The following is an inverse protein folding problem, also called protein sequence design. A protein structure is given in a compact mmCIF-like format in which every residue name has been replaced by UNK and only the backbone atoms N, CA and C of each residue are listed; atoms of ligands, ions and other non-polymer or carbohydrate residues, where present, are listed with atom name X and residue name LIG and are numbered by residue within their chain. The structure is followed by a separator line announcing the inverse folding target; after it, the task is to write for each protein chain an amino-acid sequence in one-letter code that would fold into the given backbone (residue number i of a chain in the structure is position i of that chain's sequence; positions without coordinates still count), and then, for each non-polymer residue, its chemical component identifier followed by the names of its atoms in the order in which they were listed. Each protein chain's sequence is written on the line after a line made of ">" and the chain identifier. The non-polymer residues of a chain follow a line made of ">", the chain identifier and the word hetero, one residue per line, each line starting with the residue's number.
data_IF_474815279453
#
_entry.id   IF_474815279453
#
_cell.length_a   1.000
_cell.length_b   1.000
_cell.length_c   1.000
_cell.angle_alpha   90.00
_cell.angle_beta   90.00
_cell.angle_gamma   90.00
#
_symmetry.space_group_name_H-M   'P 1'
#
loop_
_entity.id
_entity.type
_entity.pdbx_description
1 polymer ?
#
# COMPACT_ATOMS: atom_id res chain seq x y z
N UNK A 1 -3.37 29.66 36.05
CA UNK A 1 -1.65 28.80 35.95
C UNK A 1 -1.86 28.08 34.95
N UNK A 2 -1.55 28.40 34.04
CA UNK A 2 -1.70 27.23 32.42
C UNK A 2 -0.16 26.21 32.86
N UNK A 3 -0.78 24.98 32.77
CA UNK A 3 -0.04 23.62 32.52
C UNK A 3 1.08 23.91 31.68
N UNK A 4 1.75 24.07 32.00
CA UNK A 4 3.70 24.15 30.95
C UNK A 4 3.58 22.61 30.39
N UNK A 5 3.50 21.44 31.01
CA UNK A 5 3.68 20.05 30.57
C UNK A 5 2.63 19.39 29.80
N UNK A 6 1.95 20.12 29.25
CA UNK A 6 1.10 19.76 28.52
C UNK A 6 1.36 20.15 27.02
N UNK A 7 1.76 21.96 26.97
CA UNK A 7 2.71 21.90 25.79
C UNK A 7 3.86 21.82 25.88
N UNK A 8 4.72 21.52 26.36
CA UNK A 8 5.90 20.67 26.15
C UNK A 8 5.63 19.19 25.64
N UNK A 9 4.42 18.26 26.15
CA UNK A 9 4.39 17.29 25.48
C UNK A 9 3.48 17.34 24.21
N UNK A 10 2.60 17.94 23.82
CA UNK A 10 2.27 18.19 22.12
C UNK A 10 3.48 18.84 21.62
N UNK A 11 4.30 19.74 21.92
CA UNK A 11 5.63 19.75 21.37
C UNK A 11 6.46 19.01 20.80
N UNK A 12 7.14 17.79 22.03
CA UNK A 12 7.86 16.57 21.55
C UNK A 12 6.75 15.53 20.75
N UNK A 13 5.40 15.51 20.78
CA UNK A 13 4.86 14.61 19.50
C UNK A 13 4.63 15.64 18.17
N UNK A 14 4.24 16.63 18.34
CA UNK A 14 4.65 17.39 17.30
C UNK A 14 6.01 17.49 16.09
N UNK A 15 7.15 17.37 17.11
CA UNK A 15 8.83 17.23 17.01
C UNK A 15 8.94 15.19 16.24
N UNK A 16 8.30 14.63 16.33
CA UNK A 16 8.42 13.36 16.35
C UNK A 16 7.92 13.06 15.05
N UNK A 17 6.72 13.50 15.14
CA UNK A 17 6.06 14.14 13.74
C UNK A 17 6.78 14.94 12.70
N UNK A 18 7.23 15.55 12.61
CA UNK A 18 8.15 16.61 11.68
C UNK A 18 9.50 15.75 11.49
N UNK A 19 9.82 14.85 12.13
CA UNK A 19 11.59 14.27 11.91
C UNK A 19 11.04 13.21 11.17
N UNK A 20 10.05 12.82 10.74
CA UNK A 20 9.52 11.16 9.97
C UNK A 20 9.15 12.17 8.82
N UNK A 21 9.00 13.09 8.71
CA UNK A 21 8.47 13.81 7.79
C UNK A 21 9.66 14.51 6.52
N UNK A 22 10.72 14.36 7.23
CA UNK A 22 11.93 15.09 6.72
C UNK A 22 13.27 14.04 6.42
N UNK A 23 12.75 12.45 6.59
CA UNK A 23 13.10 12.05 5.88
C UNK A 23 12.41 11.55 4.15
N UNK A 24 13.04 11.77 3.07
CA UNK A 24 12.29 12.19 2.29
C UNK A 24 12.10 10.87 1.11
N UNK A 25 11.34 10.32 2.09
CA UNK A 25 10.56 8.60 1.46
C UNK A 25 9.79 9.51 0.25
N UNK A 26 9.73 9.54 -0.84
CA UNK A 26 8.49 9.59 -1.54
C UNK A 26 7.50 8.07 -1.88
N UNK A 27 6.33 8.21 -1.49
CA UNK A 27 5.59 6.85 -1.45
C UNK A 27 4.93 6.52 -2.51
N UNK A 28 4.42 5.36 -2.48
CA UNK A 28 3.74 4.42 -3.57
C UNK A 28 2.14 4.13 -3.20
N UNK A 29 1.53 4.01 -4.15
CA UNK A 29 0.30 3.89 -4.37
C UNK A 29 0.15 2.01 -3.28
N UNK A 30 -1.04 2.59 -2.10
CA UNK A 30 -1.15 1.19 -1.85
C UNK A 30 -1.34 -0.20 -2.49
N UNK A 31 -0.15 -1.40 -2.37
CA UNK A 31 -0.56 -2.08 -2.57
C UNK A 31 -1.20 -2.98 -1.57
N UNK A 32 -2.38 -3.75 -1.84
CA UNK A 32 -2.68 -4.87 -0.80
C UNK A 32 -2.11 -5.90 -0.37
N UNK A 33 -1.54 -6.37 0.98
CA UNK A 33 -1.01 -7.87 1.27
C UNK A 33 -1.39 -7.99 2.72
N UNK A 34 -0.61 -9.02 2.96
CA UNK A 34 -0.77 -9.85 4.37
C UNK A 34 -0.45 -8.65 5.60
N UNK A 35 -0.99 -8.39 6.01
CA UNK A 35 -1.02 -7.53 7.18
C UNK A 35 0.25 -7.90 8.13
N UNK A 36 1.17 -6.86 8.77
CA UNK A 36 1.97 -7.94 10.07
C UNK A 36 1.15 -8.50 11.25
N UNK A 37 1.47 -9.07 11.51
CA UNK A 37 1.04 -10.03 13.12
C UNK A 37 1.62 -9.35 14.05
N UNK A 38 1.20 -9.44 15.18
CA UNK A 38 1.96 -9.05 16.79
C UNK A 38 2.62 -10.45 17.18
N UNK A 39 2.47 -11.74 17.04
CA UNK A 39 2.85 -13.00 17.01
C UNK A 39 2.16 -14.02 16.45
N UNK A 40 2.77 -14.94 16.35
CA UNK A 40 2.60 -16.31 15.67
C UNK A 40 0.58 -16.98 16.31
N UNK A 41 0.50 -17.62 15.96
CA UNK A 41 -0.60 -18.13 16.37
C UNK A 41 -0.37 -19.22 16.93
N UNK A 42 -1.35 -20.36 18.34
CA UNK A 42 -1.50 -20.88 18.81
C UNK A 42 -0.96 -22.39 18.64
N UNK A 43 -2.15 -23.00 17.08
CA UNK A 43 -2.11 -23.73 16.76
C UNK A 43 -2.49 -23.98 15.25
N UNK A 44 -1.96 -24.84 14.24
CA UNK A 44 -2.56 -24.74 12.69
C UNK A 44 -3.85 -24.31 12.84
N UNK A 45 -4.11 -23.63 11.62
CA UNK A 45 -5.74 -23.43 11.08
C UNK A 45 -6.11 -22.96 9.69
N UNK A 46 -6.95 -23.18 9.05
CA UNK A 46 -7.44 -22.84 7.85
C UNK A 46 -8.23 -21.98 7.86
N UNK A 47 -7.60 -20.52 6.72
CA UNK A 47 -8.60 -19.71 6.69
C UNK A 47 -8.64 -18.85 7.66
N UNK A 48 -7.49 -18.36 8.46
CA UNK A 48 -7.67 -17.72 9.64
C UNK A 48 -8.02 -16.31 9.66
N UNK A 49 -7.54 -16.00 8.91
CA UNK A 49 -7.70 -14.14 8.54
C UNK A 49 -8.26 -13.66 7.04
N UNK A 50 -9.05 -12.74 6.81
CA UNK A 50 -8.96 -11.93 5.80
C UNK A 50 -8.68 -10.79 5.94
N UNK A 51 -8.38 -9.84 5.02
CA UNK A 51 -8.09 -8.24 5.44
C UNK A 51 -9.08 -7.84 3.91
N UNK A 52 -9.88 -7.70 4.06
CA UNK A 52 -10.51 -6.82 2.78
C UNK A 52 -10.77 -5.58 2.78
N UNK A 53 -10.81 -4.70 1.53
CA UNK A 53 -10.63 -3.24 1.67
C UNK A 53 -11.58 -2.96 0.33
N UNK A 54 -12.03 -2.03 0.42
CA UNK A 54 -12.98 -1.05 -0.57
C UNK A 54 -12.31 0.38 -0.09
N UNK A 55 -12.05 1.14 -1.68
CA UNK A 55 -11.64 2.42 -1.10
C UNK A 55 -12.11 3.33 -2.57
N UNK A 56 -12.49 4.57 -2.36
CA UNK A 56 -12.15 5.36 -3.30
C UNK A 56 -11.18 6.46 -2.71
N UNK A 57 -10.39 7.09 -3.68
CA UNK A 57 -9.51 8.52 -3.43
C UNK A 57 -9.70 9.23 -4.52
N UNK A 58 -10.41 10.50 -4.38
CA UNK A 58 -10.15 11.43 -5.23
C UNK A 58 -8.53 12.21 -5.22
N UNK A 59 -8.56 12.44 -6.33
CA UNK A 59 -7.13 12.94 -6.77
C UNK A 59 -7.05 14.51 -7.39
N UNK A 60 -6.18 15.00 -6.89
CA UNK A 60 -5.75 17.15 -6.73
C UNK A 60 -5.10 16.82 -8.53
N UNK A 61 -5.51 16.78 -9.31
CA UNK A 61 -4.61 17.04 -10.94
C UNK A 61 -5.73 17.15 -12.01
N UNK A 62 -4.46 17.93 -12.54
CA UNK A 62 -5.73 18.64 -14.07
C UNK A 62 -5.42 17.79 -15.15
N UNK A 63 -4.89 16.77 -15.13
CA UNK A 63 -5.15 15.38 -15.97
C UNK A 63 -6.27 14.70 -15.95
N UNK A 64 -7.52 14.87 -17.06
CA UNK A 64 -8.78 14.42 -17.00
C UNK A 64 -8.69 12.68 -17.13
N UNK A 65 -7.54 12.05 -17.07
CA UNK A 65 -7.58 11.17 -17.24
C UNK A 65 -7.45 10.17 -15.57
N UNK A 66 -7.05 10.76 -14.55
CA UNK A 66 -6.90 10.50 -13.53
C UNK A 66 -7.80 11.50 -12.28
N UNK A 67 -9.11 11.12 -11.82
CA UNK A 67 -9.80 11.83 -11.64
C UNK A 67 -9.86 11.04 -10.03
N UNK A 68 -9.87 9.73 -9.92
CA UNK A 68 -10.50 8.60 -8.57
C UNK A 68 -9.91 8.13 -9.19
N UNK A 69 -8.89 7.33 -8.04
CA UNK A 69 -7.99 5.47 -7.97
C UNK A 69 -9.09 4.53 -6.50
N UNK A 70 -9.77 3.47 -6.81
CA UNK A 70 -10.47 2.88 -6.50
C UNK A 70 -9.68 1.61 -6.72
N UNK A 71 -10.25 0.76 -5.16
CA UNK A 71 -9.75 -0.45 -5.17
C UNK A 71 -10.71 -1.61 -4.43
N UNK A 72 -10.71 -2.47 -4.66
CA UNK A 72 -11.44 -3.05 -4.47
C UNK A 72 -10.92 -5.25 -4.22
N UNK A 73 -10.49 -5.35 -2.93
CA UNK A 73 -9.64 -6.62 -2.95
C UNK A 73 -9.13 -6.80 -1.56
N UNK A 74 -8.17 -7.66 -1.49
CA UNK A 74 -7.69 -7.69 -0.14
C UNK A 74 -6.96 -9.41 -0.45
N UNK A 75 -6.44 -9.54 1.53
CA UNK A 75 -5.47 -10.92 1.41
C UNK A 75 -6.68 -11.44 2.26
N UNK A 76 -5.99 -13.22 1.83
CA UNK A 76 -5.99 -14.25 2.92
C UNK A 76 -5.31 -14.90 3.39
N UNK A 77 -5.20 -15.25 4.49
CA UNK A 77 -4.44 -16.30 5.08
C UNK A 77 -4.83 -17.29 5.22
N UNK A 78 -4.33 -18.53 4.31
CA UNK A 78 -5.17 -19.75 3.50
C UNK A 78 -4.64 -20.45 5.01
N UNK A 79 -3.66 -21.05 5.15
CA UNK A 79 -3.27 -21.59 6.47
C UNK A 79 -2.18 -21.34 7.37
N UNK A 80 -2.57 -21.41 8.77
CA UNK A 80 -1.42 -20.90 9.70
C UNK A 80 -1.11 -22.19 10.02
N UNK A 81 0.32 -22.26 10.15
CA UNK A 81 1.24 -23.78 10.62
C UNK A 81 1.94 -23.56 11.90
N UNK A 82 1.46 -22.15 12.57
CA UNK A 82 1.83 -22.20 13.97
C UNK A 82 3.58 -21.06 13.59
N UNK A 83 4.42 -21.83 12.83
CA UNK A 83 5.79 -21.49 12.73
C UNK A 83 5.66 -20.43 11.55
N UNK A 84 4.52 -19.98 10.62
CA UNK A 84 4.48 -18.82 9.30
C UNK A 84 3.07 -19.47 9.43
N UNK A 85 2.93 -18.68 8.09
CA UNK A 85 1.38 -18.95 7.17
C UNK A 85 1.55 -18.92 5.82
N UNK A 86 0.90 -19.11 4.86
CA UNK A 86 0.62 -19.08 3.55
C UNK A 86 -0.50 -18.25 3.48
N UNK A 87 0.00 -17.50 2.36
CA UNK A 87 -1.45 -16.15 2.28
C UNK A 87 -1.37 -16.00 0.67
N UNK A 88 -2.67 -15.79 0.30
CA UNK A 88 -3.42 -14.90 -1.29
C UNK A 88 -3.62 -13.74 -1.41
N UNK A 89 -3.24 -12.78 -1.93
CA UNK A 89 -3.67 -11.56 -2.10
C UNK A 89 -4.18 -11.13 -3.71
N UNK A 90 -5.27 -10.77 -3.47
CA UNK A 90 -5.82 -10.33 -4.78
C UNK A 90 -6.41 -8.71 -4.45
N UNK A 91 -5.87 -7.70 -5.79
CA UNK A 91 -6.88 -6.86 -5.48
C UNK A 91 -7.05 -6.07 -7.10
N UNK A 92 -8.26 -5.23 -7.28
CA UNK A 92 -8.25 -4.60 -8.29
C UNK A 92 -8.54 -3.69 -8.20
N UNK A 93 -7.78 -2.64 -8.86
CA UNK A 93 -7.36 -1.17 -8.69
C UNK A 93 -8.30 -0.51 -10.44
N UNK A 94 -9.14 0.60 -10.40
CA UNK A 94 -9.21 1.29 -11.55
C UNK A 94 -9.22 2.79 -11.35
N UNK A 95 -8.09 3.31 -12.05
CA UNK A 95 -8.24 4.67 -12.30
C UNK A 95 -9.30 5.11 -13.18
N UNK A 96 -10.34 6.22 -12.55
CA UNK A 96 -11.29 6.70 -13.41
C UNK A 96 -10.97 8.27 -13.85
N UNK A 97 -11.86 8.76 -14.82
CA UNK A 97 -11.31 10.37 -15.52
C UNK A 97 -12.21 10.48 -15.19
N UNK A 98 -12.09 11.57 -16.07
CA UNK A 98 -13.28 12.35 -17.13
C UNK A 98 -13.52 12.93 -18.57
N UNK A 99 -12.33 12.09 -18.71
CA UNK A 99 -12.04 12.21 -20.50
C UNK A 99 -13.24 12.50 -21.32
N UNK A 100 -13.93 11.39 -21.53
CA UNK A 100 -15.07 11.60 -22.66
C UNK A 100 -16.68 11.56 -21.27
N UNK A 101 -16.60 11.37 -20.25
CA UNK A 101 -17.53 11.13 -19.51
C UNK A 101 -17.44 11.46 -17.59
N UNK A 102 -18.21 11.86 -16.64
CA UNK A 102 -18.21 11.71 -15.35
C UNK A 102 -17.84 10.06 -14.81
N UNK A 103 -16.28 9.85 -14.29
CA UNK A 103 -16.53 8.79 -13.45
C UNK A 103 -16.08 7.40 -14.61
N UNK A 104 -14.79 8.11 -16.17
CA UNK A 104 -14.93 7.45 -17.29
C UNK A 104 -13.67 6.16 -16.84
N UNK A 105 -13.80 4.75 -16.95
CA UNK A 105 -12.74 4.16 -16.59
C UNK A 105 -11.61 4.08 -18.09
N UNK A 106 -10.83 4.69 -17.27
CA UNK A 106 -9.34 4.74 -17.96
C UNK A 106 -8.39 3.61 -17.77
N UNK A 107 -7.97 3.02 -16.67
CA UNK A 107 -7.00 1.98 -16.39
C UNK A 107 -7.86 0.92 -15.85
N UNK A 108 -7.26 -0.40 -15.64
CA UNK A 108 -7.28 -1.20 -15.04
C UNK A 108 -6.27 -1.92 -14.50
N UNK A 109 -5.82 -1.92 -13.12
CA UNK A 109 -5.02 -3.27 -12.72
C UNK A 109 -5.30 -3.86 -11.60
N UNK A 110 -4.61 -5.22 -11.80
CA UNK A 110 -4.61 -6.57 -11.12
C UNK A 110 -3.61 -6.77 -10.36
N UNK A 111 -4.03 -6.70 -9.43
CA UNK A 111 -2.92 -7.80 -8.67
C UNK A 111 -2.99 -8.77 -7.98
N UNK A 112 -2.24 -10.10 -8.18
CA UNK A 112 -2.32 -11.23 -7.82
C UNK A 112 -0.77 -11.89 -6.82
N UNK A 113 -0.81 -11.96 -5.29
CA UNK A 113 0.55 -12.56 -4.54
C UNK A 113 0.24 -14.03 -3.88
N UNK A 114 1.47 -14.85 -3.72
CA UNK A 114 0.98 -15.63 -3.41
C UNK A 114 2.32 -15.66 -2.42
N UNK A 115 2.16 -15.93 -0.98
CA UNK A 115 3.54 -16.03 0.26
C UNK A 115 3.63 -17.32 0.89
N UNK A 116 4.33 -17.49 1.60
CA UNK A 116 4.71 -18.57 2.54
C UNK A 116 5.53 -17.80 3.21
N UNK A 117 5.39 -17.61 4.72
CA UNK A 117 6.64 -16.71 5.96
C UNK A 117 6.82 -18.31 7.18
N UNK A 118 7.44 -16.92 7.40
CA UNK A 118 8.28 -18.36 8.72
C UNK A 118 8.76 -17.48 9.53
N UNK A 119 8.26 -17.59 11.56
CA UNK A 119 8.92 -16.58 12.53
C UNK A 119 10.11 -16.57 12.57
N UNK A 120 10.56 -15.62 12.65
CA UNK A 120 12.15 -15.63 13.30
C UNK A 120 12.12 -14.41 14.54
N UNK A 121 12.12 -15.18 15.63
CA UNK A 121 11.49 -13.94 16.61
C UNK A 121 10.48 -13.00 16.51
N UNK A 122 10.58 -11.92 16.89
CA UNK A 122 9.44 -11.02 16.55
C UNK A 122 9.50 -10.68 15.33
N UNK A 123 10.22 -11.24 14.28
CA UNK A 123 9.59 -10.76 13.21
C UNK A 123 9.12 -11.57 12.18
N UNK A 124 8.41 -12.01 10.95
CA UNK A 124 7.74 -12.77 9.91
C UNK A 124 8.49 -12.86 8.97
N UNK A 125 9.40 -13.45 8.00
CA UNK A 125 10.11 -13.59 6.45
C UNK A 125 9.19 -14.13 5.79
N UNK A 126 8.82 -13.91 4.50
CA UNK A 126 8.21 -14.68 3.63
C UNK A 126 8.67 -14.26 2.38
N UNK A 127 8.70 -15.72 1.90
CA UNK A 127 9.26 -15.62 0.12
C UNK A 127 7.57 -15.22 -1.00
N UNK A 128 7.79 -14.90 -1.61
CA UNK A 128 6.76 -13.80 -1.90
C UNK A 128 6.68 -13.68 -3.85
N UNK A 129 5.63 -14.41 -4.42
CA UNK A 129 5.32 -14.40 -5.73
C UNK A 129 4.39 -13.00 -5.87
N UNK A 130 4.96 -12.24 -7.15
CA UNK A 130 3.95 -11.26 -6.78
C UNK A 130 3.61 -11.10 -8.76
N UNK A 131 2.14 -10.97 -9.10
CA UNK A 131 2.20 -10.49 -10.35
C UNK A 131 1.06 -9.08 -10.45
N UNK A 132 1.70 -8.26 -11.63
CA UNK A 132 0.86 -7.15 -11.65
C UNK A 132 0.40 -7.25 -13.10
N UNK A 133 -0.88 -7.04 -13.06
CA UNK A 133 -1.02 -6.56 -14.99
C UNK A 133 -1.58 -5.14 -14.91
N UNK A 134 -1.51 -4.56 -15.82
CA UNK A 134 -2.36 -3.15 -16.54
C UNK A 134 -2.62 -3.14 -17.19
N UNK A 135 -4.11 -2.57 -17.59
CA UNK A 135 -4.88 -2.67 -19.09
C UNK A 135 -5.20 -1.33 -18.87
N UNK A 136 -5.84 -0.47 -20.27
CA UNK A 136 -6.44 0.36 -20.76
C UNK A 136 -7.80 -0.33 -20.44
N UNK A 137 -8.97 0.67 -20.36
CA UNK A 137 -10.07 0.32 -19.67
C UNK A 137 -11.32 1.10 -21.13
N UNK A 138 -12.32 0.84 -21.53
CA UNK A 138 -13.04 1.26 -22.26
C UNK A 138 -11.82 1.80 -23.36
N UNK A 139 -10.84 1.17 -23.59
CA UNK A 139 -9.74 2.26 -25.20
C UNK A 139 -10.15 0.61 -25.83
N UNK A 140 -9.60 0.80 -27.50
CA UNK A 140 -8.76 -0.11 -28.06
C UNK A 140 -8.10 -1.23 -27.48
N UNK A 141 -8.07 -2.46 -27.64
CA UNK A 141 -7.24 -3.21 -26.44
C UNK A 141 -5.93 -3.21 -27.07
N UNK A 142 -5.47 -2.68 -26.65
CA UNK A 142 -3.68 -2.83 -26.29
C UNK A 142 -2.78 -3.56 -25.90
N UNK A 143 -1.62 -3.96 -25.60
CA UNK A 143 -1.46 -5.50 -24.83
C UNK A 143 -1.15 -5.05 -23.76
N UNK A 144 -1.20 -5.82 -22.83
CA UNK A 144 -1.28 -5.59 -20.98
C UNK A 144 0.12 -5.57 -20.39
N UNK A 145 0.59 -4.46 -20.27
CA UNK A 145 1.57 -3.90 -19.57
C UNK A 145 1.87 -4.85 -18.28
N UNK A 146 2.71 -5.78 -17.96
CA UNK A 146 2.94 -7.10 -16.86
C UNK A 146 4.02 -6.89 -16.73
N UNK A 147 4.23 -7.40 -15.14
CA UNK A 147 5.22 -8.10 -14.87
C UNK A 147 5.29 -9.28 -13.34
N UNK A 148 5.82 -10.33 -13.32
CA UNK A 148 6.33 -11.59 -12.39
C UNK A 148 7.17 -10.84 -11.75
N UNK A 149 6.99 -10.79 -9.94
CA UNK A 149 8.22 -10.46 -8.73
C UNK A 149 8.09 -12.09 -8.37
N UNK A 150 9.71 -12.37 -8.02
CA UNK A 150 9.48 -13.29 -7.30
C UNK A 150 10.91 -12.83 -6.20
N UNK A 151 10.44 -12.75 -4.84
CA UNK A 151 11.30 -12.03 -3.92
C UNK A 151 10.90 -12.60 -2.45
N UNK A 152 12.00 -11.30 -1.50
CA UNK A 152 10.95 -11.82 -0.13
C UNK A 152 10.80 -10.22 0.49
N UNK A 153 10.30 -10.56 1.98
CA UNK A 153 9.46 -9.38 2.67
C UNK A 153 9.92 -9.80 4.10
N UNK A 154 10.31 -9.15 4.81
CA UNK A 154 10.12 -8.77 6.15
C UNK A 154 8.59 -7.84 6.81
N UNK A 155 7.78 -8.78 7.72
CA UNK A 155 6.54 -8.09 8.56
C UNK A 155 7.18 -8.05 10.04
N UNK A 156 6.53 -6.83 10.53
CA UNK A 156 6.80 -6.86 11.70
C UNK A 156 5.68 -6.07 12.26
N UNK A 157 4.03 -6.24 13.36
CA UNK A 157 3.83 -5.54 14.30
C UNK A 157 4.06 -5.30 15.92
N UNK A 158 3.88 -4.16 16.00
CA UNK A 158 4.74 -3.93 17.74
C UNK A 158 4.16 -2.67 18.41
N UNK A 159 4.06 -2.32 19.82
CA UNK A 159 3.24 -0.93 19.96
C UNK A 159 4.39 -0.55 20.96
N UNK A 160 4.11 1.37 20.58
CA UNK A 160 4.84 1.98 22.02
C UNK A 160 3.73 3.24 22.18
N UNK A 161 4.08 3.13 23.31
CA UNK A 161 3.21 4.44 23.85
C UNK A 161 1.58 4.36 24.00
N UNK A 162 1.30 3.54 23.42
CA UNK A 162 -0.28 3.25 22.39
C UNK A 162 -0.48 3.21 20.98
N UNK A 163 0.43 3.44 20.55
CA UNK A 163 0.64 3.33 19.31
C UNK A 163 0.91 1.94 18.37
N UNK A 164 0.10 1.41 17.80
CA UNK A 164 0.01 0.13 17.06
C UNK A 164 1.20 0.47 15.23
N UNK A 165 2.22 -0.18 15.39
CA UNK A 165 3.08 0.19 14.50
C UNK A 165 3.09 -1.39 13.88
N UNK A 166 3.02 -1.02 12.39
CA UNK A 166 3.11 -2.32 11.46
C UNK A 166 3.92 -1.46 10.26
N UNK A 167 5.37 -2.78 9.82
CA UNK A 167 6.28 -2.57 9.12
C UNK A 167 6.22 -3.83 8.41
N UNK A 168 6.51 -3.35 6.89
CA UNK A 168 6.41 -4.28 5.75
C UNK A 168 7.82 -3.76 5.06
N UNK A 169 8.90 -4.85 4.35
CA UNK A 169 9.29 -4.30 3.46
C UNK A 169 10.07 -5.28 2.88
N UNK A 170 10.38 -5.46 1.90
CA UNK A 170 10.60 -6.57 0.43
C UNK A 170 11.42 -5.95 -0.51
N UNK A 171 11.88 -7.01 -0.84
CA UNK A 171 12.57 -7.25 -2.39
C UNK A 171 12.23 -8.41 -3.13
N UNK A 172 12.53 -7.97 -4.57
CA UNK A 172 12.60 -9.39 -5.44
C UNK A 172 12.60 -8.58 -7.30
N UNK A 173 13.32 -9.62 -7.69
CA UNK A 173 14.20 -9.97 -8.96
C UNK A 173 12.63 -9.92 -9.91
N UNK A 174 12.34 -9.45 -11.07
CA UNK A 174 11.46 -9.38 -11.87
C UNK A 174 12.02 -10.57 -13.12
N UNK A 175 11.13 -11.63 -13.18
CA UNK A 175 11.48 -13.15 -13.54
C UNK A 175 10.67 -12.57 -15.01
N UNK A 176 9.86 -12.22 -15.26
CA UNK A 176 8.61 -12.24 -16.26
C UNK A 176 8.38 -10.57 -16.78
N UNK A 177 8.62 -10.10 -17.82
CA UNK A 177 7.73 -8.72 -17.95
C UNK A 177 7.40 -8.68 -19.58
N UNK A 178 6.34 -7.82 -19.65
CA UNK A 178 5.50 -7.22 -20.74
C UNK A 178 5.71 -5.81 -20.64
N UNK A 179 6.48 -5.12 -22.27
CA UNK A 179 6.53 -3.22 -21.89
C UNK A 179 6.85 -2.95 -20.96
N UNK A 180 7.55 -3.47 -19.92
CA UNK A 180 8.19 -2.73 -18.75
C UNK A 180 10.11 -2.91 -19.16
N UNK A 181 10.45 -2.03 -18.54
CA UNK A 181 11.75 -2.18 -18.68
C UNK A 181 12.48 -2.53 -17.51
N UNK A 182 11.17 -2.91 -15.96
CA UNK A 182 11.67 -3.16 -14.64
C UNK A 182 13.22 -4.57 -14.40
N UNK A 183 13.71 -4.27 -14.31
CA UNK A 183 14.31 -5.42 -13.63
C UNK A 183 14.51 -5.99 -12.17
N UNK A 184 14.22 -5.24 -11.30
CA UNK A 184 14.04 -5.48 -9.65
C UNK A 184 13.17 -4.86 -9.30
N UNK A 185 12.63 -4.95 -8.25
CA UNK A 185 11.64 -4.70 -7.51
C UNK A 185 11.84 -4.14 -5.11
N UNK A 186 11.67 -2.82 -5.10
CA UNK A 186 11.89 -2.97 -3.65
C UNK A 186 10.87 -1.85 -2.75
N UNK A 187 10.00 -2.49 -1.91
CA UNK A 187 8.62 -2.48 -1.06
C UNK A 187 8.91 -1.82 0.00
N UNK A 188 7.92 -0.76 0.68
CA UNK A 188 7.90 -0.78 2.28
C UNK A 188 6.93 -0.01 2.45
N UNK A 189 6.24 -0.50 3.46
CA UNK A 189 4.87 -0.13 4.12
C UNK A 189 4.72 0.41 5.60
N UNK A 190 5.04 1.21 5.85
CA UNK A 190 4.74 1.90 7.48
C UNK A 190 3.41 2.22 7.69
N UNK A 191 2.53 1.61 8.59
CA UNK A 191 1.83 2.12 9.37
C UNK A 191 1.61 2.07 10.51
N UNK A 192 0.71 3.67 10.80
CA UNK A 192 1.05 3.70 12.56
C UNK A 192 -0.48 3.98 12.94
N UNK A 193 -1.17 3.32 14.05
CA UNK A 193 -2.78 3.66 14.37
C UNK A 193 -2.54 3.85 15.65
N UNK A 194 -3.44 4.68 16.44
CA UNK A 194 -3.40 5.34 18.08
C UNK A 194 -5.35 4.83 18.05
N UNK A 195 -5.61 4.49 18.99
CA UNK A 195 -7.12 4.88 19.06
C UNK A 195 -6.81 5.75 20.38
N UNK A 196 -7.79 6.54 20.26
CA UNK A 196 -8.29 7.80 21.16
C UNK A 196 -9.03 7.26 22.28
N UNK A 197 -10.46 6.40 21.27
CA UNK A 197 -11.53 6.25 22.14
C UNK A 197 -11.99 4.63 21.61
N UNK A 198 -13.10 3.51 21.86
CA UNK A 198 -13.30 2.44 21.41
C UNK A 198 -13.65 2.88 20.05
N UNK A 199 -14.20 4.01 19.63
CA UNK A 199 -15.38 3.98 18.05
C UNK A 199 -13.82 4.70 17.49
N UNK A 200 -13.16 6.15 17.74
CA UNK A 200 -12.32 6.58 16.96
C UNK A 200 -11.08 6.32 17.32
N UNK A 201 -10.11 6.22 16.34
CA UNK A 201 -9.18 6.53 16.32
C UNK A 201 -8.57 7.34 15.39
N UNK A 202 -7.08 7.66 15.07
CA UNK A 202 -6.33 7.82 13.91
C UNK A 202 -5.03 7.16 13.63
N UNK A 203 -4.37 7.25 12.23
CA UNK A 203 -3.71 6.89 12.08
C UNK A 203 -2.88 7.56 10.76
N UNK A 204 -1.72 7.21 10.31
CA UNK A 204 -0.85 8.13 9.47
C UNK A 204 -0.36 6.49 8.58
N UNK A 205 0.16 6.61 7.53
CA UNK A 205 0.60 5.29 6.64
C UNK A 205 1.75 6.24 5.56
N UNK A 206 2.81 5.52 5.14
CA UNK A 206 3.67 5.76 4.04
C UNK A 206 4.33 4.30 4.01
N UNK A 207 4.10 4.52 2.39
CA UNK A 207 4.58 3.27 1.81
C UNK A 207 5.19 3.49 0.16
N UNK A 208 6.15 3.11 -0.36
CA UNK A 208 7.11 3.01 -1.36
C UNK A 208 7.49 2.06 -2.22
N UNK A 209 7.76 2.22 -3.24
CA UNK A 209 8.40 0.92 -4.02
C UNK A 209 9.72 2.17 -5.09
N UNK A 210 10.73 1.07 -5.60
CA UNK A 210 11.43 1.09 -6.06
C UNK A 210 11.99 0.19 -7.38
N UNK A 211 11.87 0.77 -8.25
CA UNK A 211 12.22 0.05 -9.52
C UNK A 211 13.31 0.05 -10.01
N UNK A 212 14.14 -0.56 -10.17
CA UNK A 212 15.51 -0.74 -10.70
C UNK A 212 15.03 -0.72 -12.53
N UNK A 213 15.78 -0.42 -13.39
CA UNK A 213 15.42 -0.15 -15.04
C UNK A 213 16.84 -1.40 -15.06
N UNK A 214 16.05 -2.00 -16.45
CA UNK A 214 17.23 -2.68 -17.56
C UNK A 214 18.29 -1.93 -17.90
N UNK A 215 19.76 -1.33 -17.58
CA UNK A 215 20.40 -0.18 -18.14
C UNK A 215 20.50 -0.95 -19.67
N UNK A 216 20.18 -2.53 -20.26
CA UNK A 216 20.18 -2.40 -21.45
C UNK A 216 18.87 -2.26 -22.01
N UNK A 217 17.85 -1.63 -21.66
CA UNK A 217 16.20 -1.26 -22.33
C UNK A 217 16.24 0.58 -22.26
N UNK A 218 16.97 1.25 -22.35
CA UNK A 218 17.44 2.52 -22.21
C UNK A 218 17.60 3.47 -21.84
N UNK A 219 17.57 4.70 -21.50
CA UNK A 219 18.20 6.26 -20.45
C UNK A 219 17.63 6.11 -19.49
N UNK A 220 16.49 5.35 -18.81
CA UNK A 220 16.21 5.78 -17.40
C UNK A 220 16.72 5.25 -16.30
N UNK A 221 16.64 6.29 -15.38
CA UNK A 221 17.30 6.21 -14.47
C UNK A 221 15.89 4.96 -13.54
N UNK A 222 16.67 4.42 -12.38
CA UNK A 222 15.44 3.82 -11.18
C UNK A 222 14.52 4.53 -10.93
N UNK A 223 13.48 4.15 -10.77
CA UNK A 223 11.79 4.87 -11.18
C UNK A 223 11.62 4.36 -8.91
N UNK A 224 11.04 5.67 -8.86
CA UNK A 224 10.89 5.81 -7.43
C UNK A 224 8.90 6.29 -7.36
N UNK A 225 8.55 5.10 -6.79
CA UNK A 225 7.23 5.52 -6.64
C UNK A 225 6.71 5.61 -5.29
N UNK A 226 5.54 6.58 -3.91
CA UNK A 226 5.37 7.01 -3.17
C UNK A 226 4.00 7.60 -2.98
N UNK A 227 3.63 6.89 -1.47
CA UNK A 227 2.12 7.92 -0.80
C UNK A 227 2.51 7.72 0.71
N UNK A 228 2.08 9.42 0.85
CA UNK A 228 1.92 9.28 2.31
C UNK A 228 0.49 9.93 2.47
N UNK A 229 -0.41 8.98 3.48
CA UNK A 229 -1.83 9.22 4.05
C UNK A 229 -1.76 9.49 5.44
N UNK A 230 -2.76 10.39 5.85
CA UNK A 230 -3.11 10.60 7.58
C UNK A 230 -4.67 10.52 7.88
N UNK A 231 -5.31 9.87 8.38
CA UNK A 231 -6.81 10.24 8.50
C UNK A 231 -7.18 9.31 10.22
N UNK A 232 -8.47 9.54 10.24
CA UNK A 232 -9.37 9.10 11.19
C UNK A 232 -9.92 7.59 10.45
N UNK A 233 -10.00 6.90 11.87
CA UNK A 233 -10.46 5.42 11.62
C UNK A 233 -11.73 5.89 12.40
N UNK A 234 -13.00 4.99 11.84
CA UNK A 234 -14.31 5.11 12.77
C UNK A 234 -14.67 3.78 12.89
N UNK A 235 -14.79 2.98 14.12
CA UNK A 235 -14.82 1.41 14.29
C UNK A 235 -16.30 1.47 14.07
N UNK A 236 -17.12 0.49 13.13
CA UNK A 236 -17.87 0.12 13.42
C UNK A 236 -18.36 -1.16 13.78
N UNK A 237 -19.36 -2.00 14.02
CA UNK A 237 -19.60 -3.37 14.58
C UNK A 237 -18.51 -4.07 13.84
N UNK A 238 -19.32 -4.34 12.39
CA UNK A 238 -18.13 -5.15 11.24
C UNK A 238 -16.98 -4.91 10.74
N UNK A 239 -16.69 -3.79 10.62
CA UNK A 239 -15.57 -2.84 10.11
C UNK A 239 -15.14 -1.82 10.23
N UNK A 240 -14.05 -1.05 9.65
CA UNK A 240 -13.85 0.21 9.92
C UNK A 240 -14.02 1.02 8.62
N UNK A 241 -14.40 2.20 8.85
CA UNK A 241 -14.08 3.23 7.74
C UNK A 241 -13.08 4.18 8.33
N UNK A 242 -12.43 4.02 7.22
CA UNK A 242 -10.56 5.27 7.45
C UNK A 242 -11.49 6.69 6.78
N UNK A 243 -11.12 7.86 6.83
CA UNK A 243 -11.46 8.84 6.06
C UNK A 243 -10.09 9.73 6.20
N UNK A 244 -9.21 10.23 5.34
CA UNK A 244 -8.01 10.41 4.69
C UNK A 244 -7.69 11.25 3.97
N UNK A 245 -6.76 12.04 3.71
CA UNK A 245 -5.67 13.26 2.91
C UNK A 245 -4.77 12.31 3.00
N UNK A 246 -3.85 12.97 1.93
CA UNK A 246 -2.17 12.39 1.36
C UNK A 246 -2.20 13.29 0.54
N UNK A 247 -0.59 12.47 -0.05
CA UNK A 247 0.45 13.06 -1.32
C UNK A 247 0.78 11.55 -1.71
N UNK A 248 0.87 11.46 -2.94
CA UNK A 248 1.06 10.37 -4.03
C UNK A 248 1.93 10.79 -5.55
N UNK A 249 3.15 10.33 -5.41
CA UNK A 249 3.93 10.36 -7.18
C UNK A 249 4.14 8.83 -7.25
N UNK A 250 3.23 8.79 -8.31
CA UNK A 250 2.92 7.61 -9.24
C UNK A 250 3.80 7.44 -10.54
N UNK A 251 5.04 6.59 -10.64
CA UNK A 251 5.74 6.42 -11.59
C UNK A 251 4.68 5.57 -12.76
N UNK A 252 4.86 5.88 -13.86
CA UNK A 252 4.62 5.18 -14.92
C UNK A 252 2.93 5.50 -14.98
N UNK A 253 2.65 6.92 -14.52
CA UNK A 253 0.56 6.29 -13.98
C UNK A 253 0.06 6.24 -15.19
N UNK A 254 0.50 6.30 -16.15
CA UNK A 254 0.07 5.79 -17.88
C UNK A 254 1.13 4.91 -17.75
N UNK A 255 0.91 3.44 -17.95
CA UNK A 255 1.53 2.82 -18.69
C UNK A 255 2.55 2.57 -19.53
N UNK A 256 1.66 3.62 -21.01
CA UNK A 256 2.23 3.81 -22.27
C UNK A 256 3.15 4.84 -22.33
N UNK A 257 2.95 6.23 -21.56
CA UNK A 257 3.86 7.20 -21.66
C UNK A 257 4.70 7.10 -20.61
N UNK A 258 4.48 5.95 -19.64
CA UNK A 258 5.77 6.13 -18.71
C UNK A 258 6.01 7.78 -18.22
N UNK A 259 5.29 8.42 -17.89
CA UNK A 259 5.65 9.67 -17.16
C UNK A 259 5.30 9.75 -15.67
N UNK A 260 6.24 10.32 -14.53
CA UNK A 260 5.95 9.72 -13.23
C UNK A 260 4.61 11.24 -13.06
N UNK A 261 3.57 10.92 -12.16
CA UNK A 261 2.80 12.38 -12.05
C UNK A 261 2.36 12.22 -10.18
N UNK A 262 1.93 13.24 -9.92
CA UNK A 262 1.92 13.48 -8.99
C UNK A 262 1.11 14.34 -8.67
N UNK A 263 0.33 13.77 -7.16
CA UNK A 263 -1.32 15.15 -6.88
C UNK A 263 -1.54 14.67 -5.72
N UNK A 264 -1.81 15.79 -4.62
CA UNK A 264 -2.81 16.12 -3.29
C UNK A 264 -4.19 14.62 -3.72
N UNK A 265 -4.05 14.02 -2.60
CA UNK A 265 -5.50 12.78 -2.71
C UNK A 265 -6.38 13.15 -1.34
N UNK A 266 -7.62 12.99 -1.39
CA UNK A 266 -8.68 12.74 -0.10
C UNK A 266 -9.25 11.84 -0.67
N UNK A 267 -9.97 10.84 0.18
CA UNK A 267 -10.33 9.79 0.37
C UNK A 267 -11.03 8.88 1.67
N UNK A 268 -11.99 7.56 1.06
CA UNK A 268 -12.24 7.24 1.81
C UNK A 268 -11.89 5.18 1.89
N UNK A 269 -11.42 4.57 3.38
CA UNK A 269 -11.82 2.87 2.59
C UNK A 269 -12.69 2.80 3.96
N UNK A 270 -13.04 1.47 3.50
CA UNK A 270 -13.79 0.03 4.37
C UNK A 270 -12.67 -1.06 4.32
N UNK A 271 -12.50 -1.27 5.11
CA UNK A 271 -11.61 -2.21 6.12
C UNK A 271 -12.77 -3.33 6.63
N UNK A 272 -12.78 -4.49 6.95
CA UNK A 272 -12.75 -5.33 7.81
C UNK A 272 -12.21 -5.12 9.28
N UNK A 273 -12.93 -5.54 9.90
CA UNK A 273 -12.32 -5.59 11.63
C UNK A 273 -11.46 -6.77 12.56
#
# INVERSE_FOLDING_TARGET
>A
MTDSSLIRRAARCARLMLVVAVCGARASAQQPGPQPLAAPSSSPEFLTRYDFQLSGTALAVDDKRFSWDTHFGGALDVVDYVRGRASIVADYQAMLGSEFRPFDPNQAYYTLEASGSVWAGAIEIAGVFHHVSRHLSDRPKRPAVAWNVLGARVLRQFSIGGTTLGVRAGAGRILQHALVDYSWTADFDLVARRSLTERVGVYARGSGELFGVDPASGDREMQRDGRIEAGVRINGRAGVVELFAGYERRVDADPFERLPLQWALAGFRLVNK
#
